data_IF_354511192719
#
_entry.id   IF_354511192719
#
_cell.length_a   1.000
_cell.length_b   1.000
_cell.length_c   1.000
_cell.angle_alpha   90.00
_cell.angle_beta   90.00
_cell.angle_gamma   90.00
#
_symmetry.space_group_name_H-M   'P 1'
#
loop_
_entity.id
_entity.type
_entity.pdbx_description
1 polymer ?
#
# COMPACT_ATOMS: atom_id res chain seq x y z
N UNK A 1 25.57 15.15 -4.10
CA UNK A 1 25.23 14.42 -3.93
C UNK A 1 24.26 13.59 -3.65
N UNK A 2 24.12 13.52 -3.68
CA UNK A 2 23.26 13.17 -3.92
C UNK A 2 22.72 12.29 -3.85
N UNK A 3 22.23 12.31 -3.15
CA UNK A 3 21.23 11.20 -3.20
C UNK A 3 20.03 10.98 -3.35
N UNK A 4 19.35 10.78 -2.98
CA UNK A 4 18.49 11.24 -3.70
C UNK A 4 17.87 10.33 -3.89
N UNK A 5 18.14 8.99 -4.87
CA UNK A 5 17.52 7.95 -5.26
C UNK A 5 16.51 7.27 -3.80
N UNK A 6 17.13 7.24 -2.84
CA UNK A 6 16.45 6.85 -1.71
C UNK A 6 15.31 7.28 -1.09
N UNK A 7 14.85 8.39 -1.96
CA UNK A 7 14.06 9.40 -1.70
C UNK A 7 12.76 8.89 -2.07
N UNK A 8 12.96 7.79 -3.57
CA UNK A 8 12.05 7.79 -4.40
C UNK A 8 11.25 6.64 -4.45
N UNK A 9 11.67 5.81 -2.88
CA UNK A 9 11.04 4.48 -2.66
C UNK A 9 9.55 4.32 -2.44
N UNK A 10 9.18 3.91 -3.29
CA UNK A 10 7.39 3.56 -3.19
C UNK A 10 7.00 2.23 -2.23
N UNK A 11 6.43 2.60 -1.65
CA UNK A 11 5.60 1.37 -0.63
C UNK A 11 3.85 1.23 -1.56
N UNK A 12 4.06 -0.49 -1.29
CA UNK A 12 2.64 -0.69 -1.45
C UNK A 12 2.20 -1.48 -0.22
N UNK A 13 0.93 -1.30 0.06
CA UNK A 13 -0.12 -1.52 1.19
C UNK A 13 -1.02 -2.74 0.27
N UNK A 14 -1.17 -4.18 1.10
CA UNK A 14 -2.16 -5.14 0.72
C UNK A 14 -2.61 -5.34 1.82
N UNK A 15 -3.83 -4.91 1.89
CA UNK A 15 -5.02 -5.27 3.51
C UNK A 15 -4.73 -3.90 4.43
N UNK A 16 -6.09 -3.59 4.34
CA UNK A 16 -5.68 -2.14 5.46
C UNK A 16 -6.68 -2.52 6.70
N UNK A 17 -6.34 -3.87 7.01
CA UNK A 17 -6.64 -3.69 8.93
C UNK A 17 -6.13 -2.66 9.61
N UNK A 18 -6.19 -3.17 10.79
CA UNK A 18 -5.56 -2.14 12.11
C UNK A 18 -4.38 -2.00 11.63
N UNK A 19 -3.40 -2.72 11.44
CA UNK A 19 -1.92 -2.32 11.29
C UNK A 19 -1.37 -1.92 9.90
N UNK A 20 -2.60 -2.26 8.55
CA UNK A 20 -1.88 -1.35 7.48
C UNK A 20 -2.52 -0.11 7.29
N UNK A 21 -3.44 0.39 8.22
CA UNK A 21 -4.12 1.34 8.14
C UNK A 21 -3.42 2.24 8.76
N UNK A 22 -2.54 2.12 9.96
CA UNK A 22 -1.97 3.07 10.58
C UNK A 22 -0.42 2.81 9.88
N UNK A 23 -0.13 1.93 9.33
CA UNK A 23 1.35 2.16 8.50
C UNK A 23 1.20 2.86 7.28
N UNK A 24 -0.08 2.66 6.66
CA UNK A 24 -0.50 3.77 5.47
C UNK A 24 -0.39 5.49 6.19
N UNK A 25 -1.10 5.81 7.38
CA UNK A 25 -1.30 6.85 7.48
C UNK A 25 0.55 7.14 8.04
N UNK A 26 1.11 6.67 8.46
CA UNK A 26 2.19 6.91 9.31
C UNK A 26 3.22 7.35 7.60
N UNK A 27 3.16 6.31 6.43
CA UNK A 27 3.82 6.72 5.10
C UNK A 27 3.53 8.13 4.78
N UNK A 28 2.00 8.16 4.67
CA UNK A 28 1.33 9.29 4.03
C UNK A 28 2.39 10.65 4.90
N UNK A 29 2.35 10.80 6.36
CA UNK A 29 2.81 11.75 6.94
C UNK A 29 4.44 12.22 6.29
N UNK A 30 4.86 10.85 6.65
CA UNK A 30 6.62 10.87 5.76
C UNK A 30 6.91 11.68 4.38
N UNK A 31 5.80 11.56 3.62
CA UNK A 31 6.08 12.08 2.11
C UNK A 31 6.47 11.00 1.10
N UNK A 32 6.10 9.41 2.04
CA UNK A 32 6.06 8.61 0.64
C UNK A 32 5.38 8.54 -0.50
N UNK A 33 5.63 7.71 -1.94
CA UNK A 33 4.68 7.14 -2.43
C UNK A 33 3.88 6.08 -1.93
N UNK A 34 2.68 5.82 -2.05
CA UNK A 34 2.24 4.92 -1.48
C UNK A 34 0.83 4.22 -2.13
N UNK A 35 0.68 3.25 -2.37
CA UNK A 35 -0.35 2.55 -3.13
C UNK A 35 -1.20 1.47 -2.11
N UNK A 36 -2.22 1.87 -2.49
CA UNK A 36 -2.90 1.02 -1.21
C UNK A 36 -3.82 0.01 -1.30
N UNK A 37 -3.76 -1.65 -1.41
CA UNK A 37 -4.78 -2.44 -1.76
C UNK A 37 -6.08 -2.94 -0.70
N UNK A 38 -7.62 -3.12 -0.76
CA UNK A 38 -8.06 -3.70 -0.23
C UNK A 38 -9.35 -4.43 -0.79
N UNK A 39 -10.29 -4.82 -0.11
CA UNK A 39 -11.01 -5.34 -0.92
C UNK A 39 -12.68 -4.50 -0.45
N UNK A 40 -12.31 -3.58 0.90
CA UNK A 40 -13.27 -3.05 1.50
C UNK A 40 -13.67 -2.11 0.84
N UNK A 41 -14.49 -1.44 0.16
CA UNK A 41 -14.38 -0.36 -0.32
C UNK A 41 -14.44 0.77 0.47
N UNK A 42 -15.22 0.62 1.94
CA UNK A 42 -15.43 1.62 2.72
C UNK A 42 -13.67 2.21 3.25
N UNK A 43 -12.61 0.76 3.36
CA UNK A 43 -11.65 1.06 4.08
C UNK A 43 -10.71 2.14 2.49
N UNK A 44 -11.19 1.72 1.73
CA UNK A 44 -10.40 2.42 0.62
C UNK A 44 -10.67 3.64 0.33
N UNK A 45 -12.04 3.89 0.60
CA UNK A 45 -12.51 5.55 0.90
C UNK A 45 -11.73 6.02 1.97
N UNK A 46 -11.88 5.45 3.17
CA UNK A 46 -11.09 6.35 3.79
C UNK A 46 -9.46 6.29 3.61
N UNK A 47 -8.99 5.50 2.88
CA UNK A 47 -7.93 5.69 2.66
C UNK A 47 -7.21 6.93 1.63
N UNK A 48 -8.23 7.37 0.65
CA UNK A 48 -7.89 8.70 -0.41
C UNK A 48 -8.04 9.75 0.35
N UNK A 49 -8.17 9.80 1.80
CA UNK A 49 -8.08 10.93 2.59
C UNK A 49 -6.34 11.52 2.47
N UNK A 50 -5.29 10.38 2.52
CA UNK A 50 -4.18 10.40 2.39
C UNK A 50 -3.48 9.77 1.12
N UNK A 51 -3.87 9.63 0.54
CA UNK A 51 -3.44 8.57 -0.51
C UNK A 51 -4.38 9.05 -2.05
N UNK A 52 -3.69 9.29 -3.23
CA UNK A 52 -4.51 8.94 -4.66
C UNK A 52 -4.18 7.66 -5.22
N UNK A 53 -3.58 6.59 -4.87
CA UNK A 53 -3.56 5.59 -5.13
C UNK A 53 -4.21 4.41 -4.21
N UNK A 54 -5.36 4.64 -3.82
CA UNK A 54 -5.73 3.60 -3.17
C UNK A 54 -7.08 3.17 -4.05
N UNK A 55 -7.08 1.74 -4.06
CA UNK A 55 -7.90 0.58 -5.46
C UNK A 55 -8.24 0.01 -4.48
N UNK A 56 -9.99 -0.17 -4.69
CA UNK A 56 -10.33 -1.56 -4.47
C UNK A 56 -10.39 -2.75 -5.17
N UNK A 57 -10.12 -3.93 -5.04
CA UNK A 57 -9.83 -4.80 -5.63
C UNK A 57 -10.31 -6.48 -5.53
N UNK A 58 -10.72 -7.12 -5.94
CA UNK A 58 -12.22 -7.75 -5.98
C UNK A 58 -11.67 -9.37 -5.12
N UNK A 59 -10.32 -9.46 -5.17
CA UNK A 59 -9.86 -10.66 -4.32
C UNK A 59 -7.88 -10.16 -4.33
N UNK A 60 -8.03 -10.98 -3.76
CA UNK A 60 -6.11 -10.46 -3.41
C UNK A 60 -5.38 -12.27 -4.26
N UNK A 61 -5.94 -12.22 -4.98
CA UNK A 61 -4.88 -13.36 -6.27
C UNK A 61 -4.17 -13.01 -6.93
N UNK A 62 -2.77 -13.52 -6.90
CA UNK A 62 -1.84 -12.77 -7.62
C UNK A 62 -2.26 -11.92 -8.87
N UNK A 63 -2.99 -12.52 -10.11
CA UNK A 63 -3.35 -11.77 -10.99
C UNK A 63 -3.95 -10.79 -10.89
N UNK A 64 -4.64 -10.76 -10.07
CA UNK A 64 -5.90 -9.44 -9.17
C UNK A 64 -4.67 -8.53 -8.83
N UNK A 65 -3.68 -9.02 -8.26
CA UNK A 65 -2.76 -7.96 -7.56
C UNK A 65 -1.72 -6.91 -8.98
N UNK A 66 -1.58 -8.34 -9.81
CA UNK A 66 -0.68 -7.86 -10.54
C UNK A 66 -0.93 -6.81 -11.58
N UNK A 67 -2.25 -6.29 -11.61
CA UNK A 67 -2.88 -5.59 -12.54
C UNK A 67 -3.50 -4.27 -12.29
N UNK A 68 -2.92 -4.18 -10.46
CA UNK A 68 -2.54 -2.30 -10.42
C UNK A 68 -1.24 -2.13 -10.48
N UNK A 69 -0.66 -2.87 -10.75
CA UNK A 69 0.97 -2.65 -10.74
C UNK A 69 1.80 -2.19 -9.57
N UNK A 70 1.30 -2.76 -8.12
CA UNK A 70 1.30 -2.59 -7.17
C UNK A 70 3.23 -3.73 -7.19
N UNK A 71 3.64 -4.62 -7.49
CA UNK A 71 4.73 -5.27 -8.20
C UNK A 71 5.80 -4.12 -8.48
N UNK A 72 5.44 -3.24 -8.93
CA UNK A 72 6.38 -1.76 -9.23
C UNK A 72 6.84 -1.10 -8.33
N UNK A 73 6.36 -1.32 -6.57
CA UNK A 73 6.70 -0.60 -5.62
C UNK A 73 8.02 -1.01 -4.73
N UNK A 74 8.46 -0.69 -4.44
CA UNK A 74 10.00 -0.84 -3.96
C UNK A 74 9.66 -1.46 -2.82
N UNK A 75 8.83 -1.70 -2.11
CA UNK A 75 8.39 -2.36 -1.02
C UNK A 75 6.93 -2.47 -0.54
N UNK A 76 6.26 -4.01 -0.54
CA UNK A 76 5.18 -3.96 -0.50
C UNK A 76 4.82 -4.96 0.62
N UNK A 77 3.76 -4.46 1.71
CA UNK A 77 4.18 -5.19 2.74
C UNK A 77 1.97 -5.65 2.78
N UNK A 78 1.97 -7.02 3.19
CA UNK A 78 0.73 -7.20 2.71
C UNK A 78 0.23 -7.66 4.39
N UNK A 79 -0.66 -7.06 4.99
CA UNK A 79 -1.49 -6.97 6.51
C UNK A 79 -3.02 -7.75 5.89
N UNK A 80 -2.96 -8.96 5.92
CA UNK A 80 -4.02 -9.90 6.40
C UNK A 80 -4.33 -10.47 7.49
N UNK A 81 -5.53 -9.82 7.77
CA UNK A 81 -5.77 -10.27 8.96
C UNK A 81 -5.03 -10.31 10.16
N UNK A 82 -4.31 -10.94 11.15
CA UNK A 82 -3.18 -11.00 12.30
C UNK A 82 -2.27 -10.89 11.42
N UNK A 83 -1.71 -11.52 10.68
CA UNK A 83 -0.54 -11.23 9.81
C UNK A 83 0.27 -10.14 8.93
N UNK A 84 1.30 -9.89 8.99
CA UNK A 84 1.61 -9.28 7.96
C UNK A 84 3.53 -9.56 7.68
N UNK A 85 3.12 -9.25 6.12
CA UNK A 85 4.14 -9.65 5.37
C UNK A 85 4.76 -9.40 4.62
N UNK A 86 6.09 -8.90 4.89
CA UNK A 86 7.31 -7.61 3.78
C UNK A 86 7.72 -8.21 2.62
N UNK A 87 7.52 -7.82 1.46
CA UNK A 87 8.49 -8.05 0.64
C UNK A 87 8.69 -7.17 -0.79
N UNK A 88 10.31 -7.07 -1.00
CA UNK A 88 10.57 -6.44 -1.80
C UNK A 88 11.20 -6.80 -3.49
#
# INVERSE_FOLDING_TARGET
MVRKQTEAMSYGIIGLGRFGSALAATLAEADKELMVLDRSEEKIRQARNYTEHAYVVKDLQKETLRETGIQNCDVVVVCIGDKVDVGR
#
